data_IF_943233305691
#
_entry.id   IF_943233305691
#
_cell.length_a   1.000
_cell.length_b   1.000
_cell.length_c   1.000
_cell.angle_alpha   90.00
_cell.angle_beta   90.00
_cell.angle_gamma   90.00
#
_symmetry.space_group_name_H-M   'P 1'
#
loop_
_entity.id
_entity.type
_entity.pdbx_description
1 polymer ?
#
# COMPACT_ATOMS: atom_id res chain seq x y z
N UNK A 1 -37.85 -4.23 -60.15
CA UNK A 1 -36.93 -2.52 -59.46
C UNK A 1 -36.69 -3.57 -57.64
N UNK A 2 -35.29 -3.57 -58.09
CA UNK A 2 -34.35 -3.36 -56.98
C UNK A 2 -34.74 -2.74 -55.43
N UNK A 3 -34.39 -3.11 -54.60
CA UNK A 3 -32.73 -3.83 -54.32
C UNK A 3 -32.31 -2.55 -53.10
N UNK A 4 -32.20 -3.34 -51.92
CA UNK A 4 -31.27 -2.36 -51.03
C UNK A 4 -31.14 -3.55 -50.03
N UNK A 5 -30.39 -4.41 -50.06
CA UNK A 5 -29.99 -5.11 -48.73
C UNK A 5 -28.75 -4.58 -47.74
N UNK A 6 -29.05 -3.59 -47.08
CA UNK A 6 -28.28 -3.08 -46.22
C UNK A 6 -26.94 -3.31 -45.57
N UNK A 7 -26.16 -3.60 -45.59
CA UNK A 7 -24.79 -4.21 -44.72
C UNK A 7 -24.81 -3.55 -43.92
N UNK A 8 -25.47 -3.60 -42.75
CA UNK A 8 -25.10 -3.67 -41.97
C UNK A 8 -23.48 -4.62 -40.96
N UNK A 9 -23.06 -4.12 -40.76
CA UNK A 9 -21.37 -4.45 -40.60
C UNK A 9 -21.32 -4.56 -39.17
N UNK A 10 -21.00 -6.41 -39.65
CA UNK A 10 -21.11 -7.26 -37.94
C UNK A 10 -19.53 -6.58 -37.27
N UNK A 11 -20.33 -5.71 -36.21
CA UNK A 11 -19.24 -5.39 -35.31
C UNK A 11 -18.89 -6.36 -34.12
N UNK A 12 -17.91 -7.67 -35.08
CA UNK A 12 -16.86 -8.51 -33.51
C UNK A 12 -16.71 -7.39 -32.23
N UNK A 13 -17.66 -8.12 -31.14
CA UNK A 13 -17.38 -7.95 -29.70
C UNK A 13 -16.12 -8.45 -29.52
N UNK A 14 -15.09 -7.41 -29.97
CA UNK A 14 -13.65 -7.84 -28.85
C UNK A 14 -13.58 -7.82 -27.80
N UNK A 15 -13.85 -9.07 -26.55
CA UNK A 15 -13.61 -9.01 -25.75
C UNK A 15 -12.51 -8.98 -25.16
N UNK A 16 -11.83 -7.91 -25.04
CA UNK A 16 -10.88 -7.86 -24.01
C UNK A 16 -11.00 -8.62 -22.71
N UNK A 17 -10.23 -10.10 -22.87
CA UNK A 17 -9.87 -10.48 -21.54
C UNK A 17 -8.52 -9.53 -20.62
N UNK A 18 -8.99 -9.03 -19.84
CA UNK A 18 -7.70 -8.41 -18.64
C UNK A 18 -7.77 -9.57 -18.21
N UNK A 19 -6.74 -10.19 -18.16
CA UNK A 19 -5.74 -10.91 -17.52
C UNK A 19 -5.75 -10.43 -16.27
N UNK A 20 -6.60 -10.47 -15.12
CA UNK A 20 -6.59 -9.71 -13.69
C UNK A 20 -5.96 -10.78 -13.19
N UNK A 21 -5.09 -11.18 -12.72
CA UNK A 21 -4.22 -11.95 -12.15
C UNK A 21 -4.90 -11.50 -10.45
N UNK A 22 -5.54 -12.18 -9.30
CA UNK A 22 -5.68 -11.42 -8.21
C UNK A 22 -4.94 -10.73 -7.07
N UNK A 23 -4.94 -9.40 -7.44
CA UNK A 23 -3.99 -9.00 -6.70
C UNK A 23 -4.24 -9.43 -4.67
N UNK A 24 -2.71 -10.04 -5.02
CA UNK A 24 -1.91 -10.75 -3.68
C UNK A 24 -2.05 -9.77 -2.35
N UNK A 25 -2.71 -10.19 -1.10
CA UNK A 25 -2.92 -9.52 -0.25
C UNK A 25 -1.77 -10.27 1.09
N UNK A 26 -1.56 -9.60 1.90
CA UNK A 26 -0.96 -9.55 2.95
C UNK A 26 -1.63 -9.23 4.26
N UNK A 27 -1.45 -9.75 5.47
CA UNK A 27 -1.86 -9.67 7.06
C UNK A 27 -0.38 -8.73 7.69
N UNK A 28 -0.93 -7.64 8.00
CA UNK A 28 -0.13 -6.88 8.52
C UNK A 28 -0.58 -6.57 9.70
N UNK A 29 -0.17 -6.49 11.05
CA UNK A 29 -0.08 -6.28 12.31
C UNK A 29 0.36 -5.20 12.40
N UNK A 30 -0.67 -3.97 13.09
CA UNK A 30 -0.12 -2.74 13.72
C UNK A 30 -0.29 -2.92 14.92
N UNK A 31 0.84 -2.66 15.27
CA UNK A 31 1.31 -2.29 17.03
C UNK A 31 0.94 -1.00 16.95
N UNK A 32 -0.06 -0.29 17.90
CA UNK A 32 -0.45 0.74 18.31
C UNK A 32 -0.60 1.09 19.43
N UNK A 33 -0.19 2.45 20.04
CA UNK A 33 -0.26 2.56 21.29
C UNK A 33 -1.64 2.36 22.53
N UNK A 34 -2.52 2.03 21.85
CA UNK A 34 -3.79 1.77 22.39
C UNK A 34 -3.97 0.03 22.19
N UNK A 35 -2.92 -0.58 21.34
CA UNK A 35 -3.23 -1.79 21.31
C UNK A 35 -2.92 -2.34 19.32
N UNK A 36 -2.63 -3.86 19.71
CA UNK A 36 -2.60 -4.43 17.85
C UNK A 36 -4.29 -4.87 17.35
N UNK A 37 -3.93 -4.34 16.09
CA UNK A 37 -4.70 -4.22 15.05
C UNK A 37 -4.18 -4.86 13.91
N UNK A 38 -4.94 -6.23 13.34
CA UNK A 38 -4.77 -6.81 12.03
C UNK A 38 -5.54 -6.49 10.68
N UNK A 39 -4.75 -5.70 10.11
CA UNK A 39 -5.59 -5.67 8.55
C UNK A 39 -5.06 -6.35 7.62
N UNK A 40 -5.82 -6.41 6.39
CA UNK A 40 -5.79 -7.29 4.87
C UNK A 40 -5.14 -5.60 4.08
N UNK A 41 -3.95 -6.35 3.90
CA UNK A 41 -2.88 -5.06 2.96
C UNK A 41 -3.06 -5.59 1.55
N UNK A 42 -3.50 -4.85 -0.01
CA UNK A 42 -3.37 -5.93 -1.12
C UNK A 42 -1.67 -4.99 -1.31
N UNK A 43 -0.94 -5.65 -2.49
CA UNK A 43 0.26 -5.93 -2.56
C UNK A 43 0.67 -4.49 -3.38
N UNK A 44 -0.64 -3.91 -3.97
CA UNK A 44 -0.49 -2.49 -4.43
C UNK A 44 -1.24 -0.90 -3.97
N UNK A 45 -1.71 -1.44 -2.56
CA UNK A 45 -1.91 -0.88 -1.66
C UNK A 45 -0.79 -0.14 -0.79
N UNK A 46 -1.07 1.05 0.21
CA UNK A 46 0.16 1.86 0.92
C UNK A 46 -0.86 0.98 2.76
N UNK A 47 0.05 0.54 3.43
CA UNK A 47 -0.25 0.42 4.05
C UNK A 47 -1.11 1.33 5.21
N UNK A 48 -0.64 2.61 5.16
CA UNK A 48 -1.76 3.78 5.41
C UNK A 48 -2.90 4.17 5.04
N UNK A 49 -3.13 3.63 3.91
CA UNK A 49 -4.51 3.79 3.51
C UNK A 49 -5.04 2.76 3.37
N UNK A 50 -4.81 1.45 3.28
CA UNK A 50 -5.42 0.30 3.91
C UNK A 50 -5.92 0.47 5.29
N UNK A 51 -5.15 0.88 6.27
CA UNK A 51 -5.81 0.91 8.05
C UNK A 51 -6.60 2.17 7.75
N UNK A 52 -6.81 3.30 6.98
CA UNK A 52 -7.77 4.36 7.00
C UNK A 52 -9.06 3.89 6.90
N UNK A 53 -8.92 2.68 5.77
CA UNK A 53 -10.02 2.22 4.64
C UNK A 53 -10.82 1.49 5.86
N UNK A 54 -9.98 1.29 7.03
CA UNK A 54 -10.63 -0.09 7.91
C UNK A 54 -11.28 0.69 9.47
N UNK A 55 -10.84 2.39 9.17
CA UNK A 55 -10.78 3.15 10.75
C UNK A 55 -9.50 2.89 11.58
N UNK A 56 -8.55 2.77 10.91
CA UNK A 56 -7.35 2.73 11.85
C UNK A 56 -6.77 4.08 11.25
N UNK A 57 -6.98 4.88 12.80
CA UNK A 57 -6.21 6.68 12.30
C UNK A 57 -4.45 6.09 12.59
N UNK A 58 -3.44 6.22 12.05
CA UNK A 58 -1.91 6.32 12.15
C UNK A 58 -1.65 7.75 11.72
N UNK A 59 -0.31 8.39 12.25
CA UNK A 59 0.11 9.33 12.45
C UNK A 59 0.33 9.59 10.70
N UNK A 60 -0.07 10.89 9.95
CA UNK A 60 0.13 11.39 9.05
C UNK A 60 0.56 12.49 8.53
N UNK A 61 1.25 13.39 8.24
CA UNK A 61 1.40 14.82 7.52
C UNK A 61 1.53 15.02 5.72
N UNK A 62 2.29 14.60 5.01
CA UNK A 62 2.53 15.24 4.15
C UNK A 62 2.39 13.82 3.01
N UNK A 63 1.79 13.03 2.89
CA UNK A 63 1.71 11.58 2.50
C UNK A 63 2.33 11.11 1.03
N UNK A 64 3.29 11.67 1.47
CA UNK A 64 4.24 12.11 0.00
C UNK A 64 5.82 10.89 0.25
N UNK A 65 5.68 10.39 1.50
CA UNK A 65 6.98 10.01 1.82
C UNK A 65 8.53 10.94 1.93
N UNK A 66 7.98 12.31 2.10
CA UNK A 66 8.83 13.63 2.64
C UNK A 66 9.14 14.44 4.07
N UNK A 67 7.99 13.38 4.66
CA UNK A 67 8.64 13.63 6.43
C UNK A 67 8.27 12.69 7.20
N UNK A 68 8.90 12.45 8.37
CA UNK A 68 8.74 11.38 9.85
C UNK A 68 7.51 11.45 10.58
N UNK A 69 6.04 12.07 9.90
CA UNK A 69 5.09 12.00 10.54
C UNK A 69 5.06 10.48 10.65
N UNK A 70 4.41 9.56 9.42
CA UNK A 70 4.00 8.20 9.08
C UNK A 70 5.13 7.72 9.96
N UNK A 71 5.79 7.60 10.57
CA UNK A 71 6.87 6.51 10.86
C UNK A 71 6.50 5.44 12.00
N UNK A 72 7.41 4.19 11.45
CA UNK A 72 7.09 3.00 11.94
C UNK A 72 8.32 2.15 11.92
N UNK A 73 8.45 1.14 12.97
CA UNK A 73 9.82 0.15 12.31
C UNK A 73 8.82 -1.22 11.89
N UNK A 74 9.54 -1.90 11.36
CA UNK A 74 9.10 -3.05 10.61
C UNK A 74 10.05 -4.21 11.54
N UNK A 75 8.81 -4.90 12.21
CA UNK A 75 9.55 -5.90 13.09
C UNK A 75 9.77 -7.29 12.30
N UNK A 76 9.11 -7.82 11.21
CA UNK A 76 9.04 -8.65 10.77
C UNK A 76 8.58 -8.76 9.29
N UNK A 77 9.05 -9.10 8.31
CA UNK A 77 8.27 -9.59 6.87
C UNK A 77 9.25 -8.60 6.06
N UNK A 78 8.83 -8.29 4.90
CA UNK A 78 9.20 -7.63 4.13
C UNK A 78 8.56 -6.14 3.31
N UNK A 79 8.80 -5.22 2.76
CA UNK A 79 8.28 -4.07 2.61
C UNK A 79 9.05 -3.29 1.73
N UNK A 80 8.01 -2.55 0.34
CA UNK A 80 8.62 -1.78 -0.17
C UNK A 80 8.11 -0.33 -0.13
N UNK A 81 9.23 0.44 0.32
CA UNK A 81 9.31 1.75 0.39
C UNK A 81 10.18 2.23 -0.43
N UNK A 82 10.62 2.19 -1.57
CA UNK A 82 10.96 2.48 -2.59
C UNK A 82 10.70 4.29 -3.40
N UNK A 83 9.34 4.51 -2.86
CA UNK A 83 9.20 6.01 -3.26
C UNK A 83 9.19 6.80 -1.82
N UNK A 84 9.75 6.23 -0.69
CA UNK A 84 10.45 7.23 0.40
C UNK A 84 12.01 7.75 -0.30
N UNK A 85 11.63 9.56 0.48
CA UNK A 85 12.64 9.98 0.39
C UNK A 85 13.55 10.92 1.42
N UNK A 86 12.70 10.53 2.88
CA UNK A 86 12.93 11.12 3.85
C UNK A 86 14.26 10.26 4.85
N UNK A 87 14.13 8.86 4.92
CA UNK A 87 14.73 8.39 5.91
C UNK A 87 15.99 7.84 5.05
N UNK A 88 17.22 8.18 5.36
CA UNK A 88 18.31 7.63 5.02
C UNK A 88 19.01 6.04 5.75
N UNK A 89 19.87 6.04 4.58
CA UNK A 89 20.08 4.14 4.85
C UNK A 89 20.23 3.55 6.09
N UNK A 90 20.98 4.06 7.42
CA UNK A 90 21.24 3.59 8.58
C UNK A 90 19.65 3.23 9.26
N UNK A 91 18.55 4.41 8.87
CA UNK A 91 17.75 4.27 9.46
C UNK A 91 16.90 3.40 8.94
N UNK A 92 16.65 3.47 7.50
CA UNK A 92 16.18 2.13 7.00
C UNK A 92 16.85 0.29 7.31
N UNK A 93 18.47 0.58 7.40
CA UNK A 93 18.71 -0.28 8.12
C UNK A 93 18.58 -0.91 9.54
N UNK A 94 17.55 0.05 10.32
CA UNK A 94 17.46 0.07 11.36
C UNK A 94 15.63 -0.59 11.59
N UNK A 95 15.54 -0.84 10.48
CA UNK A 95 13.70 -1.30 9.96
C UNK A 95 12.84 0.29 10.29
N UNK A 96 13.18 1.46 10.04
CA UNK A 96 12.43 2.21 9.79
C UNK A 96 11.81 2.45 8.50
N UNK A 97 10.30 2.26 8.39
CA UNK A 97 9.51 2.27 7.47
C UNK A 97 8.51 3.84 7.43
N UNK A 98 7.74 4.09 6.17
CA UNK A 98 7.22 5.37 5.93
C UNK A 98 5.67 4.90 5.69
N UNK A 99 4.64 4.46 6.73
CA UNK A 99 3.55 4.01 6.48
C UNK A 99 2.83 4.34 5.08
N UNK A 100 3.16 5.85 4.99
CA UNK A 100 2.35 6.82 3.60
C UNK A 100 2.71 6.11 2.63
N UNK A 101 3.80 5.78 2.17
CA UNK A 101 4.90 5.29 1.17
C UNK A 101 4.89 3.65 1.04
N UNK A 102 4.45 2.84 2.35
CA UNK A 102 5.13 1.39 2.03
C UNK A 102 3.88 0.09 1.61
N UNK A 103 4.59 -0.57 0.71
CA UNK A 103 4.07 -1.49 0.16
C UNK A 103 4.14 -2.58 1.30
N UNK A 104 3.46 -3.49 1.37
CA UNK A 104 3.69 -4.99 1.97
C UNK A 104 4.15 -5.70 0.95
N UNK A 105 5.18 -6.35 0.88
CA UNK A 105 6.17 -8.01 0.01
C UNK A 105 5.53 -9.15 0.99
N UNK A 106 5.31 -9.46 2.38
CA UNK A 106 4.93 -10.26 2.78
C UNK A 106 3.87 -9.70 4.26
N UNK A 107 3.65 -10.86 4.75
CA UNK A 107 2.91 -10.53 6.59
C UNK A 107 3.87 -9.74 7.40
N UNK A 108 3.54 -8.97 7.74
CA UNK A 108 3.80 -7.43 8.43
C UNK A 108 3.45 -7.77 9.65
N UNK A 109 4.74 -7.10 10.61
CA UNK A 109 4.65 -6.59 12.32
C UNK A 109 5.10 -5.36 12.13
N UNK A 110 4.68 -4.24 12.85
CA UNK A 110 4.78 -3.22 12.63
C UNK A 110 4.77 -2.52 13.92
N UNK A 111 5.79 -1.96 14.33
CA UNK A 111 5.05 -0.50 15.41
C UNK A 111 5.00 0.75 14.83
N UNK A 112 3.81 1.32 15.33
CA UNK A 112 3.50 2.38 14.52
C UNK A 112 3.55 3.43 15.74
N UNK A 113 3.73 4.92 14.96
CA UNK A 113 4.10 6.04 15.94
C UNK A 113 5.25 6.22 16.48
N UNK A 114 6.29 5.87 15.12
CA UNK A 114 7.77 5.20 16.14
C UNK A 114 8.55 6.96 15.43
N UNK A 115 7.91 8.31 14.96
CA UNK A 115 8.59 9.17 14.59
C UNK A 115 9.68 10.01 15.70
N UNK A 116 9.64 9.97 17.05
CA UNK A 116 10.14 10.28 17.64
C UNK A 116 11.31 9.64 17.79
N UNK A 117 11.51 8.40 17.57
CA UNK A 117 12.87 7.62 17.81
C UNK A 117 13.79 7.56 16.56
N UNK A 118 13.22 8.38 15.62
CA UNK A 118 14.59 8.48 14.20
C UNK A 118 15.15 9.73 15.24
N UNK A 119 14.94 10.66 16.27
CA UNK A 119 16.07 11.76 16.74
C UNK A 119 16.46 11.04 18.05
N UNK A 120 16.85 9.82 18.62
CA UNK A 120 17.18 9.00 19.33
C UNK A 120 18.73 7.95 19.42
#
# INVERSE_FOLDING_TARGET
MQGNASIGVLRKAVRVAVATSDPRFFKVTLRTPVGEQLIEVAEDVYVLDAAENVGINLPVSCRSGNCSSCAAVLKSGEVDQSNQMYLDDEQVSQGFILTCVAYPLSDMVIETHQEARLYS
#
